data_IF_385753916135
#
_entry.id   IF_385753916135
#
_cell.length_a   1.000
_cell.length_b   1.000
_cell.length_c   1.000
_cell.angle_alpha   90.00
_cell.angle_beta   90.00
_cell.angle_gamma   90.00
#
_symmetry.space_group_name_H-M   'P 1'
#
loop_
_entity.id
_entity.type
_entity.pdbx_description
1 polymer ?
#
# COMPACT_ATOMS: atom_id res chain seq x y z
N UNK A 1 -29.05 12.84 1.38
CA UNK A 1 -29.08 11.66 1.77
C UNK A 1 -28.44 10.98 2.45
N UNK A 2 -28.56 10.62 3.72
CA UNK A 2 -27.98 9.78 5.00
C UNK A 2 -27.84 8.63 4.07
N UNK A 3 -26.50 8.33 4.22
CA UNK A 3 -25.78 7.33 4.13
C UNK A 3 -26.39 5.76 4.97
N UNK A 4 -26.79 4.66 4.17
CA UNK A 4 -27.66 3.51 5.19
C UNK A 4 -26.20 3.16 5.81
N UNK A 5 -26.51 2.94 7.34
CA UNK A 5 -25.55 2.72 8.30
C UNK A 5 -26.39 1.36 9.21
N UNK A 6 -25.78 0.14 9.01
CA UNK A 6 -26.27 -1.31 9.90
C UNK A 6 -25.16 -1.11 10.59
N UNK A 7 -25.66 -1.36 12.01
CA UNK A 7 -24.30 -1.47 13.10
C UNK A 7 -24.98 -2.59 13.98
N UNK A 8 -23.88 -3.61 13.99
CA UNK A 8 -24.30 -4.80 14.72
C UNK A 8 -23.43 -4.85 15.79
N UNK A 9 -23.76 -5.82 17.11
CA UNK A 9 -22.72 -6.08 18.11
C UNK A 9 -22.92 -7.50 18.14
N UNK A 10 -21.76 -7.99 18.09
CA UNK A 10 -21.97 -9.24 19.05
C UNK A 10 -20.87 -9.81 20.03
N UNK A 11 -21.53 -10.95 20.64
CA UNK A 11 -21.05 -11.19 21.92
C UNK A 11 -20.56 -10.39 23.32
N UNK A 12 -21.35 -9.09 22.56
CA UNK A 12 -21.33 -8.15 23.74
C UNK A 12 -22.87 -6.99 23.70
N UNK A 13 -22.83 -6.11 24.66
CA UNK A 13 -24.39 -5.39 25.11
C UNK A 13 -24.10 -4.29 23.99
N UNK A 14 -25.58 -4.08 24.06
CA UNK A 14 -25.02 -2.50 22.62
C UNK A 14 -24.71 -1.65 23.28
N UNK A 15 -23.83 -0.84 22.90
CA UNK A 15 -23.45 0.63 23.72
C UNK A 15 -23.69 2.02 22.95
N UNK A 16 -24.89 2.98 23.60
CA UNK A 16 -24.92 3.82 22.24
C UNK A 16 -23.64 5.15 22.64
N UNK A 17 -23.05 4.86 23.48
CA UNK A 17 -21.65 5.41 23.13
C UNK A 17 -20.54 5.16 21.87
N UNK A 18 -21.04 3.37 22.05
CA UNK A 18 -20.22 2.68 21.00
C UNK A 18 -20.60 3.15 19.34
N UNK A 19 -22.12 3.35 19.47
CA UNK A 19 -22.88 3.60 17.93
C UNK A 19 -22.90 5.28 17.60
N UNK A 20 -22.92 6.00 18.75
CA UNK A 20 -23.36 7.45 18.38
C UNK A 20 -21.60 7.48 17.60
N UNK A 21 -20.52 6.90 18.35
CA UNK A 21 -18.98 6.98 17.78
C UNK A 21 -18.89 6.23 16.12
N UNK A 22 -19.36 5.29 16.00
CA UNK A 22 -19.44 4.68 14.76
C UNK A 22 -20.10 5.37 14.01
N UNK A 23 -21.37 5.94 13.97
CA UNK A 23 -21.93 6.87 13.20
C UNK A 23 -21.15 8.35 12.85
N UNK A 24 -20.31 8.75 13.74
CA UNK A 24 -19.11 10.01 13.96
C UNK A 24 -18.37 9.69 12.48
N UNK A 25 -17.56 8.54 12.69
CA UNK A 25 -16.61 7.98 11.87
C UNK A 25 -17.22 7.79 10.53
N UNK A 26 -18.94 6.83 10.49
CA UNK A 26 -18.80 7.33 8.95
C UNK A 26 -19.44 8.69 8.30
N UNK A 27 -19.85 9.33 8.86
CA UNK A 27 -20.19 10.66 8.69
C UNK A 27 -19.06 11.40 7.79
N UNK A 28 -17.97 11.27 8.33
CA UNK A 28 -16.39 11.39 8.36
C UNK A 28 -16.08 10.71 6.21
N UNK A 29 -16.09 9.48 6.49
CA UNK A 29 -16.31 8.67 5.67
C UNK A 29 -17.06 8.97 4.10
N UNK A 30 -18.50 9.68 4.65
CA UNK A 30 -19.40 9.73 3.62
C UNK A 30 -19.27 11.13 3.40
N UNK A 31 -18.08 12.12 3.93
CA UNK A 31 -18.12 13.74 3.61
C UNK A 31 -16.44 13.58 2.78
N UNK A 32 -15.29 12.44 2.80
CA UNK A 32 -15.10 12.02 2.20
C UNK A 32 -15.14 11.71 0.67
N UNK A 33 -15.67 10.48 0.60
CA UNK A 33 -16.39 10.14 -0.98
C UNK A 33 -18.18 9.96 -0.43
N UNK A 34 -18.40 10.13 -1.35
CA UNK A 34 -19.70 10.58 -1.64
C UNK A 34 -20.66 9.00 -2.14
N UNK A 35 -19.41 8.55 -2.37
CA UNK A 35 -19.89 7.44 -3.93
C UNK A 35 -19.93 6.36 -2.77
N UNK A 36 -20.41 6.02 -1.79
CA UNK A 36 -20.42 4.90 -0.55
C UNK A 36 -22.04 4.70 -0.56
N UNK A 37 -22.85 3.57 -1.06
CA UNK A 37 -23.82 3.38 -1.37
C UNK A 37 -24.94 2.71 0.40
N UNK A 38 -23.88 2.00 0.79
CA UNK A 38 -23.92 1.04 2.06
C UNK A 38 -22.96 0.87 3.23
N UNK A 39 -22.83 1.25 4.25
CA UNK A 39 -21.97 0.64 5.49
C UNK A 39 -22.57 0.03 6.24
N UNK A 40 -21.95 -1.35 6.51
CA UNK A 40 -22.28 -2.08 7.54
C UNK A 40 -20.95 -2.22 8.88
N UNK A 41 -21.09 -2.28 9.80
CA UNK A 41 -20.13 -2.04 10.98
C UNK A 41 -20.73 -2.98 11.67
N UNK A 42 -19.70 -4.54 12.28
CA UNK A 42 -19.73 -5.12 13.25
C UNK A 42 -18.80 -4.77 14.10
N UNK A 43 -19.59 -5.12 15.40
CA UNK A 43 -18.23 -5.17 16.86
C UNK A 43 -18.41 -5.93 17.31
N UNK A 44 -17.63 -6.55 17.89
CA UNK A 44 -17.43 -8.42 18.49
C UNK A 44 -16.79 -8.49 19.42
N UNK A 45 -17.30 -8.79 20.62
CA UNK A 45 -16.05 -9.28 21.81
C UNK A 45 -15.98 -10.60 21.91
N UNK A 46 -15.29 -11.53 21.13
CA UNK A 46 -15.37 -12.84 20.90
C UNK A 46 -14.70 -13.45 22.32
N UNK A 47 -15.73 -14.80 22.65
CA UNK A 47 -15.82 -15.87 23.65
C UNK A 47 -14.37 -15.98 23.50
N UNK A 48 -13.12 -15.56 24.39
CA UNK A 48 -12.26 -16.50 24.59
C UNK A 48 -12.01 -17.28 26.15
N UNK A 49 -11.93 -18.57 26.25
CA UNK A 49 -11.81 -19.48 27.01
C UNK A 49 -10.50 -19.19 28.17
N UNK A 50 -9.68 -18.49 27.17
CA UNK A 50 -8.54 -18.41 28.28
C UNK A 50 -8.04 -16.73 28.51
N UNK A 51 -7.56 -16.59 29.12
CA UNK A 51 -6.74 -15.61 30.63
C UNK A 51 -5.94 -14.37 29.74
N UNK A 52 -6.36 -14.10 29.03
CA UNK A 52 -5.96 -12.60 28.61
C UNK A 52 -6.95 -11.63 27.91
N UNK A 53 -6.97 -10.77 28.26
CA UNK A 53 -8.58 -9.75 28.22
C UNK A 53 -8.89 -9.59 27.34
N UNK A 54 -10.62 -9.00 27.46
CA UNK A 54 -11.59 -9.03 25.97
C UNK A 54 -11.15 -8.25 25.27
N UNK A 55 -10.67 -8.78 23.76
CA UNK A 55 -10.19 -7.80 22.87
C UNK A 55 -11.02 -7.51 21.87
N UNK A 56 -11.31 -6.19 21.57
CA UNK A 56 -12.55 -6.08 20.45
C UNK A 56 -12.19 -6.41 19.37
N UNK A 57 -12.80 -7.13 18.10
CA UNK A 57 -12.83 -7.09 16.77
C UNK A 57 -14.04 -5.94 16.19
N UNK A 58 -13.46 -5.22 15.08
CA UNK A 58 -14.63 -4.72 14.21
C UNK A 58 -14.12 -5.31 12.91
N UNK A 59 -15.35 -5.03 11.90
CA UNK A 59 -15.54 -5.45 10.75
C UNK A 59 -15.97 -3.99 10.31
N UNK A 60 -15.87 -3.75 8.96
CA UNK A 60 -16.27 -2.57 8.19
C UNK A 60 -16.45 -2.99 6.84
N UNK A 61 -17.63 -3.20 6.38
CA UNK A 61 -18.17 -3.33 5.34
C UNK A 61 -18.72 -2.22 4.23
N UNK A 62 -18.04 -1.31 3.31
CA UNK A 62 -18.12 -0.57 2.29
C UNK A 62 -18.70 -1.07 1.48
N UNK A 63 -20.10 -1.03 0.58
CA UNK A 63 -20.27 -0.69 -0.65
C UNK A 63 -20.26 0.07 -1.56
N UNK A 64 -19.33 0.46 -2.59
CA UNK A 64 -19.36 1.64 -3.51
C UNK A 64 -20.07 0.69 -4.93
N UNK A 65 -19.74 1.76 -6.11
CA UNK A 65 -19.98 1.24 -7.11
C UNK A 65 -19.23 0.72 -7.88
N UNK A 66 -19.27 -0.60 -8.30
CA UNK A 66 -18.82 -1.93 -8.82
C UNK A 66 -17.53 -2.39 -8.14
N UNK A 67 -17.91 -2.26 -6.56
CA UNK A 67 -16.91 -3.11 -5.54
C UNK A 67 -17.59 -2.84 -4.22
N UNK A 68 -16.80 -4.21 -3.78
CA UNK A 68 -17.22 -3.73 -2.06
C UNK A 68 -15.34 -3.68 -1.38
N UNK A 69 -15.55 -2.63 -0.24
CA UNK A 69 -14.53 -3.00 0.32
C UNK A 69 -14.53 -3.64 1.90
N UNK A 70 -13.56 -4.28 2.43
CA UNK A 70 -13.81 -4.78 3.49
C UNK A 70 -12.57 -4.78 4.27
N UNK A 71 -12.93 -3.94 5.77
CA UNK A 71 -11.40 -3.79 6.87
C UNK A 71 -12.04 -4.42 7.96
N UNK A 72 -10.64 -5.33 8.18
CA UNK A 72 -11.14 -6.29 9.72
C UNK A 72 -10.22 -6.03 10.30
N UNK A 73 -10.29 -5.51 11.79
CA UNK A 73 -9.51 -5.51 12.79
C UNK A 73 -9.61 -6.13 13.86
N UNK A 74 -8.65 -7.44 13.78
CA UNK A 74 -8.49 -8.42 14.52
C UNK A 74 -7.28 -8.56 15.29
N UNK A 75 -7.18 -8.82 16.50
CA UNK A 75 -5.46 -8.86 16.89
C UNK A 75 -5.32 -10.36 16.37
N UNK A 76 -3.84 -10.47 16.00
CA UNK A 76 -3.40 -11.35 15.46
C UNK A 76 -2.97 -12.75 16.12
N UNK A 77 -3.21 -13.64 15.92
CA UNK A 77 -2.89 -14.98 16.68
C UNK A 77 -1.22 -15.30 16.44
N UNK A 78 -0.91 -14.70 15.09
CA UNK A 78 0.85 -15.16 14.73
C UNK A 78 1.65 -14.54 15.99
N UNK A 79 0.89 -13.04 16.87
CA UNK A 79 1.46 -12.28 17.30
C UNK A 79 1.74 -12.71 18.62
N UNK A 80 1.09 -13.61 19.20
CA UNK A 80 1.08 -14.54 20.34
C UNK A 80 2.12 -15.56 20.22
N UNK A 81 1.98 -16.47 19.38
CA UNK A 81 3.07 -17.57 19.12
C UNK A 81 4.62 -17.70 18.86
N UNK A 82 5.34 -16.43 18.43
CA UNK A 82 6.76 -15.75 17.58
C UNK A 82 7.35 -14.99 18.54
N UNK A 83 6.86 -15.40 20.16
CA UNK A 83 7.58 -14.55 21.05
C UNK A 83 8.47 -15.26 21.87
N UNK A 84 9.71 -14.83 21.27
CA UNK A 84 11.14 -15.69 22.28
C UNK A 84 12.12 -14.54 22.04
N UNK A 85 11.68 -13.41 22.21
CA UNK A 85 12.63 -12.35 22.00
C UNK A 85 12.20 -11.29 22.93
N UNK A 86 13.28 -10.62 24.01
CA UNK A 86 12.83 -9.79 25.23
C UNK A 86 12.56 -8.27 24.71
N UNK A 87 12.84 -7.88 23.66
CA UNK A 87 12.82 -6.57 22.95
C UNK A 87 11.59 -6.47 22.10
N UNK A 88 10.36 -7.60 21.42
CA UNK A 88 9.40 -7.59 21.09
C UNK A 88 8.53 -7.84 21.94
N UNK A 89 8.52 -7.79 23.27
CA UNK A 89 6.91 -8.03 24.44
C UNK A 89 6.81 -6.54 24.70
N UNK A 90 7.41 -5.32 24.26
CA UNK A 90 7.28 -4.21 24.59
C UNK A 90 6.28 -3.56 23.60
N UNK A 91 6.25 -4.01 22.17
CA UNK A 91 5.73 -3.73 20.73
C UNK A 91 4.70 -4.62 20.65
N UNK A 92 4.34 -6.24 21.18
CA UNK A 92 3.36 -6.80 21.35
C UNK A 92 2.21 -6.22 21.87
N UNK A 93 2.85 -5.72 23.65
CA UNK A 93 2.00 -5.25 24.47
C UNK A 93 1.14 -4.29 24.33
N UNK A 94 1.73 -3.29 23.95
CA UNK A 94 1.03 -2.04 23.27
C UNK A 94 0.37 -1.95 22.21
N UNK A 95 0.15 -3.00 21.35
CA UNK A 95 -0.98 -3.56 20.25
C UNK A 95 -2.07 -4.40 20.61
N UNK A 96 -1.60 -5.45 22.10
CA UNK A 96 -2.93 -5.92 22.72
C UNK A 96 -3.50 -5.31 23.65
N UNK A 97 -2.61 -3.97 24.07
CA UNK A 97 -3.72 -2.76 25.07
C UNK A 97 -4.51 -1.87 23.88
N UNK A 98 -3.96 -1.71 22.47
CA UNK A 98 -4.80 -1.14 21.82
C UNK A 98 -5.91 -1.55 21.88
N UNK A 99 -6.37 -3.23 21.42
CA UNK A 99 -7.58 -3.39 21.31
C UNK A 99 -8.23 -3.82 22.48
N UNK A 100 -7.71 -3.78 24.05
CA UNK A 100 -8.68 -3.50 25.35
C UNK A 100 -9.82 -2.47 25.19
N UNK A 101 -9.38 -1.33 23.88
CA UNK A 101 -10.79 -0.17 24.10
C UNK A 101 -10.89 -0.49 22.58
N UNK A 102 -12.15 -0.20 22.58
CA UNK A 102 -13.33 -0.46 21.56
C UNK A 102 -13.13 0.95 20.77
N UNK A 103 -13.07 2.31 21.18
CA UNK A 103 -12.68 3.56 20.78
C UNK A 103 -11.60 3.46 20.05
N UNK A 104 -10.74 2.84 20.38
CA UNK A 104 -9.33 2.63 19.59
C UNK A 104 -9.31 1.80 18.65
N UNK A 105 -9.46 0.78 18.91
CA UNK A 105 -9.87 -0.47 18.01
C UNK A 105 -11.00 0.52 16.62
N UNK A 106 -11.96 1.15 16.89
CA UNK A 106 -12.76 1.69 16.32
C UNK A 106 -12.40 2.77 15.01
N UNK A 107 -11.74 3.63 15.66
CA UNK A 107 -10.30 4.77 15.22
C UNK A 107 -9.61 3.72 14.04
N UNK A 108 -9.07 2.50 14.40
CA UNK A 108 -8.18 2.41 13.97
C UNK A 108 -8.58 1.82 12.59
N UNK A 109 -9.79 0.75 13.00
CA UNK A 109 -10.86 0.54 11.80
C UNK A 109 -10.92 1.58 10.57
N UNK A 110 -11.75 2.37 11.41
CA UNK A 110 -12.10 3.77 10.43
C UNK A 110 -10.93 4.34 9.56
N UNK A 111 -9.52 4.35 9.94
CA UNK A 111 -9.06 4.96 9.34
C UNK A 111 -8.05 3.98 8.20
N UNK A 112 -8.11 2.66 8.26
CA UNK A 112 -7.88 1.65 6.92
C UNK A 112 -8.97 1.90 6.19
N UNK A 113 -10.18 2.35 6.67
CA UNK A 113 -11.84 2.29 5.91
C UNK A 113 -11.23 3.20 4.48
N UNK A 114 -10.88 4.66 5.11
CA UNK A 114 -10.35 5.85 4.96
C UNK A 114 -8.94 5.81 3.84
N UNK A 115 -8.17 4.66 4.35
CA UNK A 115 -7.37 4.44 3.13
C UNK A 115 -7.95 3.59 2.08
N UNK A 116 -8.38 2.38 2.18
CA UNK A 116 -9.11 1.48 1.06
C UNK A 116 -9.83 2.39 0.05
N UNK A 117 -10.48 3.13 0.29
CA UNK A 117 -11.63 4.12 0.34
C UNK A 117 -10.43 5.13 -1.22
N UNK A 118 -9.82 5.90 -0.26
CA UNK A 118 -8.73 6.40 -1.33
C UNK A 118 -7.76 5.71 -2.03
N UNK A 119 -7.49 4.74 -2.01
CA UNK A 119 -7.21 3.97 -3.21
C UNK A 119 -8.07 3.16 -4.29
N UNK A 120 -9.37 2.62 -3.30
CA UNK A 120 -10.28 2.74 -4.56
C UNK A 120 -10.99 4.32 -5.36
N UNK A 121 -10.98 5.22 -4.46
CA UNK A 121 -11.26 7.12 -6.13
C UNK A 121 -10.25 6.93 -6.72
N UNK A 122 -8.58 6.88 -6.11
CA UNK A 122 -7.67 7.07 -6.86
C UNK A 122 -7.88 6.02 -8.65
N UNK A 123 -8.12 5.00 -7.79
CA UNK A 123 -8.58 4.05 -9.30
C UNK A 123 -9.04 4.25 -10.10
N UNK A 124 -10.55 4.50 -9.74
CA UNK A 124 -11.45 5.24 -10.42
C UNK A 124 -11.29 6.22 -11.07
N UNK A 125 -10.76 7.29 -10.83
CA UNK A 125 -10.12 8.55 -11.19
C UNK A 125 -9.29 8.06 -12.28
N UNK A 126 -8.13 6.92 -12.80
CA UNK A 126 -7.14 7.18 -13.67
C UNK A 126 -6.10 7.34 -13.09
N UNK A 127 -5.69 7.65 -11.93
CA UNK A 127 -4.84 8.07 -11.13
C UNK A 127 -4.04 7.14 -10.38
N UNK A 128 -4.21 5.64 -10.94
CA UNK A 128 -2.83 5.11 -10.79
C UNK A 128 -1.61 5.14 -11.07
N UNK A 129 -0.76 5.16 -10.59
CA UNK A 129 0.59 5.68 -10.82
C UNK A 129 0.62 4.34 -11.83
N UNK A 130 0.57 4.51 -13.55
CA UNK A 130 0.83 3.15 -14.39
C UNK A 130 2.19 3.07 -14.13
N UNK A 131 3.12 2.46 -13.73
CA UNK A 131 4.60 1.79 -13.98
C UNK A 131 4.48 1.22 -15.69
N UNK A 132 4.70 2.29 -16.17
CA UNK A 132 4.97 1.96 -17.75
C UNK A 132 6.70 1.44 -16.97
N UNK A 133 6.93 0.36 -17.96
CA UNK A 133 8.11 -0.58 -17.71
C UNK A 133 8.75 0.38 -18.56
N UNK A 134 10.33 0.51 -17.40
CA UNK A 134 11.39 1.35 -18.33
C UNK A 134 11.42 0.45 -19.01
N UNK A 135 11.73 1.41 -20.01
CA UNK A 135 12.54 0.85 -21.55
C UNK A 135 13.99 -0.18 -21.29
N UNK A 136 13.88 -0.98 -21.96
CA UNK A 136 15.29 -1.91 -21.99
C UNK A 136 15.68 -2.35 -23.00
N UNK A 137 17.37 -2.42 -22.84
CA UNK A 137 17.95 -2.67 -23.86
C UNK A 137 19.39 -3.30 -23.81
N UNK A 138 20.18 -3.60 -24.80
CA UNK A 138 21.67 -4.49 -24.36
C UNK A 138 22.32 -2.88 -24.87
N UNK A 139 23.43 -3.00 -24.46
CA UNK A 139 24.49 -2.87 -24.44
C UNK A 139 25.41 -3.13 -26.08
N UNK A 140 25.45 -2.32 -26.85
CA UNK A 140 26.03 -2.88 -28.54
C UNK A 140 27.42 -2.64 -28.62
N UNK A 141 27.98 -1.01 -27.96
CA UNK A 141 28.78 -0.96 -28.47
C UNK A 141 29.10 -0.18 -26.60
N UNK A 142 30.67 -0.23 -26.52
CA UNK A 142 31.22 0.53 -25.12
C UNK A 142 32.60 0.50 -25.48
N UNK A 143 33.01 1.99 -25.02
CA UNK A 143 34.15 2.98 -25.51
C UNK A 143 34.56 3.01 -23.62
N UNK A 144 35.40 2.24 -23.02
CA UNK A 144 35.57 2.33 -21.71
C UNK A 144 36.49 3.26 -21.30
N UNK A 145 37.59 3.91 -21.96
CA UNK A 145 38.45 4.93 -22.13
C UNK A 145 37.95 6.18 -22.22
N UNK A 146 36.82 6.53 -22.87
CA UNK A 146 36.40 7.54 -23.88
C UNK A 146 35.02 8.00 -22.56
N UNK A 147 34.56 6.88 -21.52
CA UNK A 147 33.51 7.20 -21.08
C UNK A 147 32.46 7.05 -21.58
N UNK A 148 32.08 6.17 -23.12
CA UNK A 148 30.37 6.54 -23.27
C UNK A 148 30.16 5.04 -24.04
N UNK A 149 28.88 4.38 -24.50
CA UNK A 149 29.13 3.64 -25.49
C UNK A 149 27.15 3.83 -26.01
N UNK A 150 27.28 3.26 -26.21
CA UNK A 150 25.55 2.85 -27.07
C UNK A 150 25.02 1.40 -26.58
N UNK A 151 23.70 1.82 -26.57
CA UNK A 151 22.29 0.42 -26.15
C UNK A 151 21.51 0.11 -27.13
N UNK A 152 21.26 -0.72 -28.12
CA UNK A 152 20.14 -1.25 -28.76
C UNK A 152 19.45 -1.44 -27.92
N UNK A 153 17.90 -1.00 -28.08
CA UNK A 153 16.34 -1.31 -27.76
C UNK A 153 15.77 -2.72 -28.93
N UNK A 154 15.32 -3.23 -28.06
CA UNK A 154 14.19 -4.43 -28.73
C UNK A 154 14.12 -3.97 -30.20
N UNK A 155 13.51 -2.26 -30.43
CA UNK A 155 13.04 -2.06 -31.95
C UNK A 155 13.94 -1.72 -32.77
N UNK A 156 15.65 -2.21 -32.11
CA UNK A 156 16.97 -1.75 -33.12
C UNK A 156 17.48 -0.58 -33.29
N UNK A 157 16.89 0.54 -33.02
CA UNK A 157 17.09 1.92 -32.31
C UNK A 157 18.35 1.85 -31.35
N UNK A 158 19.72 2.34 -31.96
CA UNK A 158 20.83 2.61 -30.96
C UNK A 158 20.70 3.91 -30.38
N UNK A 159 20.70 3.74 -28.76
CA UNK A 159 20.32 5.30 -27.93
C UNK A 159 22.25 5.43 -27.42
N UNK A 160 22.85 6.48 -27.26
CA UNK A 160 23.70 7.15 -27.01
C UNK A 160 23.60 7.03 -24.79
N UNK A 161 24.76 6.41 -24.44
CA UNK A 161 24.93 6.94 -22.91
C UNK A 161 26.35 7.01 -22.42
N UNK A 162 26.93 8.28 -21.53
CA UNK A 162 27.59 8.58 -20.98
C UNK A 162 27.60 7.16 -19.36
N UNK A 163 28.64 7.42 -19.04
CA UNK A 163 29.24 6.93 -17.90
C UNK A 163 28.48 7.54 -16.71
N UNK A 164 28.29 8.80 -16.34
CA UNK A 164 27.81 9.59 -15.91
C UNK A 164 26.56 9.22 -15.38
N UNK A 165 25.88 8.58 -16.88
CA UNK A 165 24.18 8.04 -16.97
C UNK A 165 23.78 7.01 -16.10
N UNK A 166 25.15 6.21 -16.14
CA UNK A 166 24.99 4.68 -15.09
C UNK A 166 24.87 4.85 -13.89
N UNK A 167 23.82 3.96 -13.02
CA UNK A 167 23.89 4.18 -11.69
C UNK A 167 24.83 3.12 -11.04
N UNK A 168 25.08 3.73 -9.68
CA UNK A 168 25.85 2.90 -8.78
C UNK A 168 27.67 2.38 -9.10
N UNK A 169 27.64 3.22 -9.80
CA UNK A 169 29.44 3.30 -10.99
C UNK A 169 29.54 1.96 -11.59
N UNK A 170 28.46 1.78 -11.61
CA UNK A 170 28.62 0.22 -12.89
C UNK A 170 29.03 0.63 -13.99
N UNK A 171 29.67 1.18 -14.78
CA UNK A 171 29.98 1.85 -15.98
C UNK A 171 31.25 0.49 -16.21
N UNK A 172 32.04 0.65 -15.25
CA UNK A 172 33.68 -0.30 -15.40
C UNK A 172 32.74 -2.16 -15.45
N UNK A 173 31.49 -2.01 -14.92
CA UNK A 173 31.02 -3.58 -15.00
C UNK A 173 30.36 -4.01 -16.27
N UNK A 174 29.42 -2.97 -17.37
CA UNK A 174 29.81 -3.33 -18.65
C UNK A 174 30.10 -4.06 -19.31
N UNK A 175 29.40 -4.85 -19.91
CA UNK A 175 30.15 -5.31 -21.05
C UNK A 175 29.27 -5.61 -22.38
N UNK A 176 29.84 -5.79 -23.36
CA UNK A 176 28.85 -5.93 -24.75
C UNK A 176 28.07 -6.94 -24.35
N UNK A 177 26.54 -6.69 -25.24
CA UNK A 177 25.57 -7.65 -24.37
C UNK A 177 24.80 -7.19 -22.92
N UNK A 178 25.68 -6.56 -22.33
CA UNK A 178 24.85 -6.49 -21.02
C UNK A 178 23.42 -5.67 -21.07
N UNK A 179 22.53 -6.57 -20.62
CA UNK A 179 21.20 -6.04 -20.20
C UNK A 179 20.67 -4.88 -19.27
N UNK A 180 20.31 -3.61 -19.62
CA UNK A 180 20.02 -2.64 -19.17
C UNK A 180 18.93 -2.30 -18.67
N UNK A 181 18.02 -1.94 -18.12
CA UNK A 181 16.89 -0.71 -18.19
C UNK A 181 17.29 0.91 -18.56
N UNK A 182 16.77 1.69 -18.63
CA UNK A 182 17.04 2.88 -19.24
C UNK A 182 15.91 4.40 -19.08
N UNK A 183 16.14 5.22 -18.91
CA UNK A 183 15.64 6.35 -19.53
C UNK A 183 15.45 7.23 -20.46
N UNK A 184 14.76 7.38 -21.45
CA UNK A 184 15.41 7.81 -22.93
C UNK A 184 14.99 9.38 -22.51
N UNK A 185 16.02 10.39 -23.19
CA UNK A 185 15.93 11.57 -23.09
C UNK A 185 16.26 12.29 -24.44
N UNK A 186 15.58 13.27 -24.84
CA UNK A 186 16.61 14.17 -26.17
C UNK A 186 17.21 15.02 -25.74
N UNK A 187 18.63 14.64 -26.34
CA UNK A 187 19.55 15.34 -26.03
C UNK A 187 19.61 16.07 -27.25
N UNK A 188 21.24 16.96 -27.31
CA UNK A 188 21.44 17.68 -28.18
C UNK A 188 22.04 17.29 -29.36
N UNK A 189 22.42 15.90 -29.73
CA UNK A 189 22.79 15.27 -30.67
C UNK A 189 21.76 13.71 -31.23
N UNK A 190 20.31 13.88 -30.34
CA UNK A 190 19.71 13.19 -30.48
C UNK A 190 19.23 12.23 -29.56
N UNK A 191 18.14 11.14 -29.69
CA UNK A 191 18.56 10.16 -28.18
C UNK A 191 19.28 9.92 -27.70
N UNK A 192 19.58 10.16 -26.01
CA UNK A 192 20.21 9.72 -25.37
C UNK A 192 19.67 9.25 -24.14
N UNK A 193 20.12 7.90 -23.75
CA UNK A 193 20.00 7.37 -21.89
C UNK A 193 20.41 8.54 -20.83
N UNK A 194 19.60 8.62 -19.87
CA UNK A 194 19.53 9.34 -19.16
C UNK A 194 20.10 8.73 -17.45
N UNK A 195 19.76 7.44 -17.92
CA UNK A 195 19.58 6.82 -16.31
C UNK A 195 19.28 5.15 -16.86
N UNK A 196 20.92 4.69 -16.90
CA UNK A 196 21.34 3.52 -17.29
C UNK A 196 21.71 2.47 -15.75
N UNK A 197 21.07 1.40 -15.76
CA UNK A 197 21.13 0.38 -14.97
C UNK A 197 20.99 -1.09 -15.15
N UNK A 198 21.97 -1.37 -14.99
CA UNK A 198 22.15 -3.26 -15.14
C UNK A 198 21.03 -4.04 -15.00
N UNK A 199 20.53 -4.93 -15.23
CA UNK A 199 19.34 -5.95 -15.19
C UNK A 199 19.97 -6.72 -14.82
#
# INVERSE_FOLDING_TARGET
MTLPVQITFRNMKPSEAVDARVREEVAKLETFYKGIMHCRVMVELPHRHHRSGDLYHVRIEMTVPGAELIVKREPSLQTSLRQVDTEKQSKSYEAHAAHKDVFVVIRDAFKEARRQLQDYARRMRGQTKVHVPQPSGRVSRLFPEEGYGFLRTSEGTEIYFHKNSVLHDAFNRLTIGSRVAFSEELGEKGAQASTVRPL
#
